data_IF_963781506075
#
_entry.id   IF_963781506075
#
_cell.length_a   1.000
_cell.length_b   1.000
_cell.length_c   1.000
_cell.angle_alpha   90.00
_cell.angle_beta   90.00
_cell.angle_gamma   90.00
#
_symmetry.space_group_name_H-M   'P 1'
#
loop_
_entity.id
_entity.type
_entity.pdbx_description
1 polymer ?
#
# COMPACT_ATOMS: atom_id res chain seq x y z
N UNK A 1 31.47 34.87 34.87
CA UNK A 1 29.83 34.68 33.90
C UNK A 1 29.21 34.43 32.70
N UNK A 2 30.51 35.12 32.10
CA UNK A 2 30.09 35.44 30.35
C UNK A 2 29.96 34.08 29.39
N UNK A 3 31.29 32.95 30.10
CA UNK A 3 31.19 31.86 29.27
C UNK A 3 29.97 30.80 29.59
N UNK A 4 28.46 30.76 30.90
CA UNK A 4 27.51 30.20 30.11
C UNK A 4 26.51 30.91 29.19
N UNK A 5 26.77 31.85 29.09
CA UNK A 5 25.29 32.55 28.26
C UNK A 5 26.03 32.06 26.47
N UNK A 6 26.82 32.26 26.27
CA UNK A 6 27.59 31.68 24.54
C UNK A 6 26.83 30.89 24.35
N UNK A 7 26.85 29.37 25.27
CA UNK A 7 26.82 28.23 25.14
C UNK A 7 25.06 27.68 24.92
N UNK A 8 24.37 28.94 25.76
CA UNK A 8 22.88 28.81 25.90
C UNK A 8 22.60 29.52 24.31
N UNK A 9 23.15 30.42 24.17
CA UNK A 9 23.15 30.88 22.60
C UNK A 9 23.17 30.61 21.36
N UNK A 10 24.37 29.47 21.52
CA UNK A 10 24.40 28.50 20.40
C UNK A 10 23.83 27.56 19.92
N UNK A 11 23.14 27.03 21.46
CA UNK A 11 22.09 26.06 21.40
C UNK A 11 20.97 26.34 21.12
N UNK A 12 20.33 27.70 21.11
CA UNK A 12 18.94 28.24 20.73
C UNK A 12 19.13 28.23 19.13
N UNK A 13 20.43 28.80 18.57
CA UNK A 13 20.67 29.52 17.39
C UNK A 13 20.50 27.73 16.29
N UNK A 14 21.07 26.34 17.53
CA UNK A 14 20.98 25.12 16.66
C UNK A 14 19.84 25.03 16.80
N UNK A 15 19.01 24.69 17.37
CA UNK A 15 17.74 24.60 17.43
C UNK A 15 16.93 25.11 16.62
N UNK A 16 17.07 26.54 16.77
CA UNK A 16 16.26 27.18 15.41
C UNK A 16 16.42 26.57 14.28
N UNK A 17 17.68 26.63 13.45
CA UNK A 17 18.33 26.10 12.11
C UNK A 17 17.91 24.50 12.32
N UNK A 18 17.66 23.88 13.31
CA UNK A 18 17.17 22.64 13.07
C UNK A 18 15.66 22.43 12.75
N UNK A 19 14.74 23.34 13.04
CA UNK A 19 13.76 23.47 13.19
C UNK A 19 13.50 24.12 11.81
N UNK A 20 13.90 24.93 11.50
CA UNK A 20 14.15 25.81 9.98
C UNK A 20 14.34 24.91 8.70
N UNK A 21 15.43 24.02 9.05
CA UNK A 21 15.77 22.82 8.17
C UNK A 21 14.53 21.65 8.09
N UNK A 22 13.69 21.36 9.04
CA UNK A 22 12.64 20.42 9.19
C UNK A 22 11.77 20.85 8.04
N UNK A 23 11.40 22.44 8.69
CA UNK A 23 10.06 22.95 7.97
C UNK A 23 10.13 23.24 6.18
N UNK A 24 11.70 23.29 6.17
CA UNK A 24 12.24 23.32 4.14
C UNK A 24 12.24 22.01 3.72
N UNK A 25 12.46 20.71 4.40
CA UNK A 25 12.10 19.49 4.06
C UNK A 25 10.63 18.71 4.39
N UNK A 26 9.55 19.04 4.74
CA UNK A 26 8.22 18.89 5.23
C UNK A 26 7.87 17.94 4.27
N UNK A 27 8.05 18.26 3.05
CA UNK A 27 7.84 16.75 1.58
C UNK A 27 8.40 16.04 1.51
N UNK A 28 9.83 15.65 2.10
CA UNK A 28 10.88 14.68 2.57
C UNK A 28 9.91 13.99 3.50
N UNK A 29 10.13 14.80 4.10
CA UNK A 29 9.80 13.94 5.72
C UNK A 29 8.18 13.14 5.60
N UNK A 30 7.01 13.88 4.89
CA UNK A 30 5.80 13.04 4.92
C UNK A 30 6.25 12.04 3.86
N UNK A 31 7.19 12.06 2.87
CA UNK A 31 7.32 10.77 1.81
C UNK A 31 8.03 9.81 2.36
N UNK A 32 9.10 10.44 3.11
CA UNK A 32 9.54 9.18 4.61
C UNK A 32 8.55 8.28 5.57
N UNK A 33 7.86 9.01 5.70
CA UNK A 33 6.31 8.36 6.85
C UNK A 33 5.57 7.17 6.03
N UNK A 34 5.03 8.09 4.97
CA UNK A 34 4.82 6.83 3.86
C UNK A 34 5.39 5.50 3.35
N UNK A 35 6.67 6.03 2.51
CA UNK A 35 7.45 4.99 2.67
C UNK A 35 7.63 3.63 3.90
N UNK A 36 7.66 4.71 5.13
CA UNK A 36 7.75 3.80 6.05
C UNK A 36 6.85 2.94 6.29
N UNK A 37 5.82 3.75 6.59
CA UNK A 37 4.14 3.02 6.47
C UNK A 37 4.20 1.64 5.41
N UNK A 38 4.24 1.95 4.61
CA UNK A 38 3.74 0.60 3.14
C UNK A 38 5.10 -0.20 3.88
N UNK A 39 6.06 0.15 3.67
CA UNK A 39 7.35 -0.87 4.17
C UNK A 39 6.49 -1.56 5.28
N UNK A 40 6.31 -1.54 6.45
CA UNK A 40 5.78 -1.65 7.46
C UNK A 40 4.38 -2.41 7.46
N UNK A 41 3.42 -2.39 6.43
CA UNK A 41 2.40 -2.65 5.94
C UNK A 41 2.68 -3.88 5.28
N UNK A 42 3.25 -3.74 3.99
CA UNK A 42 4.08 -5.17 3.40
C UNK A 42 5.13 -6.49 4.61
N UNK A 43 5.76 -6.09 5.68
CA UNK A 43 6.45 -6.66 6.46
C UNK A 43 5.63 -7.20 7.39
N UNK A 44 4.57 -6.64 7.80
CA UNK A 44 3.34 -7.11 8.19
C UNK A 44 2.33 -8.34 7.87
N UNK A 45 1.88 -7.97 6.40
CA UNK A 45 1.39 -8.81 5.64
C UNK A 45 2.12 -10.11 5.10
N UNK A 46 3.54 -10.05 4.78
CA UNK A 46 4.37 -11.49 4.45
C UNK A 46 4.33 -11.91 5.66
N UNK A 47 4.45 -10.94 6.86
CA UNK A 47 4.53 -12.53 8.09
C UNK A 47 3.46 -12.69 8.39
N UNK A 48 2.46 -12.38 8.34
CA UNK A 48 0.83 -13.02 8.60
C UNK A 48 0.66 -14.50 7.26
N UNK A 49 0.73 -13.82 6.34
CA UNK A 49 0.63 -14.42 5.01
C UNK A 49 1.01 -15.84 5.39
N UNK A 50 2.48 -15.71 6.05
CA UNK A 50 3.50 -16.95 6.24
C UNK A 50 2.90 -17.41 7.45
N UNK A 51 2.02 -17.10 8.19
CA UNK A 51 1.82 -17.80 9.37
C UNK A 51 0.37 -18.10 9.13
N UNK A 52 -0.21 -17.98 8.01
CA UNK A 52 -1.91 -18.66 7.52
C UNK A 52 -2.11 -19.80 7.88
N UNK A 53 -3.61 -19.49 8.45
CA UNK A 53 -4.06 -21.03 9.10
C UNK A 53 -5.33 -21.36 8.08
N UNK A 54 -5.69 -22.23 7.88
CA UNK A 54 -5.04 -23.65 7.48
C UNK A 54 -3.71 -22.65 6.07
N UNK A 55 -3.03 -24.02 6.35
CA UNK A 55 -1.31 -23.66 5.23
C UNK A 55 -2.08 -23.24 3.96
N UNK A 56 -3.27 -23.58 3.45
CA UNK A 56 -3.70 -23.66 2.15
C UNK A 56 -3.93 -22.26 1.72
N UNK A 57 -4.39 -21.61 2.76
CA UNK A 57 -4.47 -20.11 2.67
C UNK A 57 -3.15 -19.44 2.66
N UNK A 58 -2.16 -20.04 3.01
CA UNK A 58 -0.78 -19.30 2.50
C UNK A 58 -0.61 -18.57 1.45
N UNK A 59 -0.09 -19.53 0.09
CA UNK A 59 -0.28 -18.76 -1.15
C UNK A 59 -1.24 -17.60 -1.58
N UNK A 60 -2.17 -17.86 -1.04
CA UNK A 60 -3.09 -16.48 -1.45
C UNK A 60 -2.85 -15.35 -0.76
N UNK A 61 -3.11 -15.85 0.01
CA UNK A 61 -2.38 -14.40 0.91
C UNK A 61 -0.89 -13.58 0.67
N UNK A 62 -0.15 -14.53 0.17
CA UNK A 62 1.46 -14.38 -0.25
C UNK A 62 1.35 -13.38 -1.25
N UNK A 63 0.46 -14.43 -2.53
CA UNK A 63 -0.25 -13.61 -3.76
C UNK A 63 -0.67 -12.36 -3.44
N UNK A 64 -0.94 -12.10 -2.47
CA UNK A 64 -2.39 -10.43 -2.10
C UNK A 64 -1.08 -9.95 -1.61
N UNK A 65 -0.47 -10.12 -0.49
CA UNK A 65 0.86 -9.27 0.05
C UNK A 65 1.83 -9.28 -0.85
N UNK A 66 2.13 -10.04 -2.23
CA UNK A 66 2.86 -9.34 -3.35
C UNK A 66 2.33 -8.26 -3.84
N UNK A 67 1.53 -8.33 -4.42
CA UNK A 67 0.53 -7.38 -5.17
C UNK A 67 0.38 -6.50 -4.52
N UNK A 68 0.04 -6.04 -2.77
CA UNK A 68 0.51 -5.28 -2.21
C UNK A 68 1.78 -4.48 -2.60
N UNK A 69 3.19 -4.73 -2.48
CA UNK A 69 4.59 -4.67 -2.93
C UNK A 69 4.59 -4.15 -3.72
N UNK A 70 4.18 -4.95 -4.77
CA UNK A 70 4.23 -4.45 -6.22
C UNK A 70 3.55 -3.22 -6.70
N UNK A 71 2.29 -2.55 -6.18
CA UNK A 71 1.27 -1.66 -6.32
C UNK A 71 2.14 -0.67 -5.99
N UNK A 72 3.03 -1.11 -4.55
CA UNK A 72 3.28 0.34 -4.45
C UNK A 72 4.57 0.57 -4.92
N UNK A 73 5.32 0.12 -5.70
CA UNK A 73 6.64 0.37 -5.89
C UNK A 73 6.08 0.75 -7.36
N UNK A 74 5.43 0.37 -8.05
CA UNK A 74 4.42 0.53 -9.38
C UNK A 74 3.89 2.67 -9.29
N UNK A 75 3.25 2.39 -8.06
CA UNK A 75 3.01 3.89 -7.96
C UNK A 75 4.13 5.00 -7.70
N UNK A 76 5.30 4.69 -6.83
CA UNK A 76 6.06 5.21 -6.80
C UNK A 76 7.22 5.42 -8.01
N UNK A 77 7.40 4.54 -8.73
CA UNK A 77 8.16 4.25 -10.18
C UNK A 77 8.73 5.25 -10.45
N UNK A 78 8.32 6.56 -10.72
CA UNK A 78 9.75 7.72 -10.64
C UNK A 78 10.52 7.54 -9.59
N UNK A 79 10.27 7.53 -8.73
CA UNK A 79 11.24 7.67 -7.97
C UNK A 79 12.66 6.89 -7.70
N UNK A 80 12.12 5.60 -8.21
CA UNK A 80 12.82 4.36 -8.25
C UNK A 80 13.82 4.38 -9.42
N UNK A 81 13.04 5.02 -10.54
CA UNK A 81 13.86 5.34 -11.77
C UNK A 81 15.09 6.09 -11.36
N UNK A 82 14.54 7.03 -10.91
CA UNK A 82 15.44 8.64 -10.38
C UNK A 82 16.63 8.02 -9.30
N UNK A 83 15.95 7.31 -8.45
CA UNK A 83 17.25 7.04 -7.37
C UNK A 83 18.08 5.81 -8.09
N UNK A 84 17.56 5.22 -9.11
CA UNK A 84 18.38 4.05 -10.46
C UNK A 84 18.40 2.88 -9.43
N UNK A 85 17.59 2.81 -8.39
CA UNK A 85 16.79 1.23 -8.08
C UNK A 85 16.65 0.69 -9.11
N UNK A 86 15.54 1.23 -9.84
CA UNK A 86 14.73 0.34 -11.12
C UNK A 86 15.34 0.91 -12.08
N UNK A 87 14.83 0.03 -13.11
CA UNK A 87 15.26 0.73 -14.80
C UNK A 87 14.29 0.32 -15.86
N UNK A 88 14.55 1.13 -16.95
CA UNK A 88 12.79 0.73 -17.93
C UNK A 88 12.33 -0.82 -18.13
N UNK A 89 13.09 -1.34 -17.98
CA UNK A 89 13.08 -2.67 -18.29
C UNK A 89 12.58 -3.50 -16.81
N UNK A 90 12.69 -3.26 -15.82
CA UNK A 90 12.25 -3.59 -14.36
C UNK A 90 10.52 -3.31 -13.92
N UNK A 91 10.92 -1.79 -14.60
CA UNK A 91 9.28 -1.30 -14.37
C UNK A 91 8.47 -1.76 -15.41
N UNK A 92 8.57 -2.64 -16.39
CA UNK A 92 7.88 -2.95 -17.84
C UNK A 92 7.55 -4.38 -17.24
N UNK A 93 8.44 -4.93 -16.35
CA UNK A 93 7.73 -6.27 -16.06
C UNK A 93 7.57 -6.49 -14.71
N UNK A 94 7.45 -5.37 -14.01
CA UNK A 94 6.68 -5.36 -12.84
C UNK A 94 5.39 -4.99 -13.55
N UNK A 95 4.94 -3.66 -14.28
CA UNK A 95 3.53 -4.13 -14.17
C UNK A 95 3.01 -5.20 -15.27
N UNK A 96 3.73 -5.78 -15.90
CA UNK A 96 3.50 -7.15 -16.37
C UNK A 96 2.97 -7.97 -14.96
N UNK A 97 3.91 -8.34 -14.42
CA UNK A 97 3.53 -8.86 -13.54
C UNK A 97 2.58 -8.96 -12.11
N UNK A 98 2.22 -7.36 -12.39
CA UNK A 98 1.01 -7.16 -11.55
C UNK A 98 -0.32 -7.56 -12.55
N UNK A 99 -0.40 -7.05 -13.85
CA UNK A 99 -1.42 -8.02 -14.22
C UNK A 99 -1.72 -9.61 -14.43
N UNK A 100 -0.62 -9.90 -14.44
CA UNK A 100 -0.52 -11.80 -14.52
C UNK A 100 -1.29 -12.05 -13.03
N UNK A 101 -0.94 -11.19 -11.84
CA UNK A 101 -1.77 -11.69 -10.98
C UNK A 101 -3.26 -11.23 -10.74
N UNK A 102 -3.42 -10.37 -11.47
CA UNK A 102 -4.84 -10.09 -11.42
C UNK A 102 -5.44 -10.74 -12.22
N UNK A 103 -4.89 -11.75 -13.37
CA UNK A 103 -5.68 -12.48 -13.71
C UNK A 103 -5.70 -14.11 -13.41
N UNK A 104 -4.94 -13.73 -12.54
CA UNK A 104 -4.60 -14.60 -11.35
C UNK A 104 -5.86 -15.27 -10.33
N UNK A 105 -5.98 -14.09 -10.02
CA UNK A 105 -6.95 -13.78 -8.95
C UNK A 105 -8.70 -13.41 -9.31
N UNK A 106 -8.67 -13.51 -10.87
CA UNK A 106 -10.14 -13.50 -11.46
C UNK A 106 -10.44 -14.63 -12.47
N UNK A 107 -9.61 -15.58 -12.49
CA UNK A 107 -9.82 -16.91 -13.18
C UNK A 107 -10.49 -17.68 -12.68
N UNK A 108 -11.43 -18.34 -13.28
CA UNK A 108 -12.21 -19.31 -13.07
C UNK A 108 -13.38 -18.42 -13.02
N UNK A 109 -13.65 -17.47 -13.02
CA UNK A 109 -15.10 -16.15 -13.23
C UNK A 109 -15.12 -15.95 -11.89
N UNK A 110 -13.53 -15.26 -11.45
CA UNK A 110 -13.65 -14.39 -10.38
C UNK A 110 -13.77 -15.30 -8.71
N UNK A 111 -14.14 -16.40 -8.77
CA UNK A 111 -14.27 -17.22 -7.53
C UNK A 111 -13.70 -17.07 -6.44
N UNK A 112 -11.73 -16.82 -6.53
CA UNK A 112 -11.18 -16.73 -5.73
C UNK A 112 -11.05 -15.24 -5.15
N UNK A 113 -11.51 -14.16 -6.09
CA UNK A 113 -11.65 -12.77 -5.67
C UNK A 113 -12.83 -12.38 -4.57
N UNK A 114 -13.98 -13.39 -5.34
CA UNK A 114 -14.93 -13.53 -4.19
C UNK A 114 -14.75 -14.07 -3.09
N UNK A 115 -14.30 -15.13 -3.39
CA UNK A 115 -14.12 -15.97 -1.44
C UNK A 115 -13.41 -14.78 -0.42
N UNK A 116 -12.84 -14.31 -1.48
CA UNK A 116 -11.40 -13.32 -0.42
C UNK A 116 -12.35 -11.94 0.23
N UNK A 117 -13.44 -11.75 -1.14
CA UNK A 117 -14.12 -10.39 -0.16
C UNK A 117 -15.10 -11.14 0.89
N UNK A 118 -15.78 -12.10 0.53
CA UNK A 118 -16.85 -12.69 1.29
C UNK A 118 -15.89 -13.11 2.65
N UNK A 119 -15.02 -13.33 2.45
CA UNK A 119 -14.48 -13.81 4.19
C UNK A 119 -14.08 -12.72 4.75
N UNK A 120 -14.45 -11.17 4.07
CA UNK A 120 -14.25 -10.18 5.34
C UNK A 120 -15.58 -10.15 6.41
N UNK A 121 -16.48 -11.25 6.13
CA UNK A 121 -17.96 -11.79 6.90
C UNK A 121 -18.98 -10.85 7.02
N UNK A 122 -18.76 -9.93 6.22
CA UNK A 122 -19.80 -8.29 6.48
C UNK A 122 -21.47 -8.91 6.31
N UNK A 123 -22.04 -8.60 6.73
CA UNK A 123 -23.17 -8.71 6.68
C UNK A 123 -24.17 -8.01 5.29
N UNK A 124 -25.18 -8.52 4.72
CA UNK A 124 -26.09 -8.27 3.58
C UNK A 124 -26.85 -6.89 3.95
N UNK A 125 -27.07 -7.12 5.30
CA UNK A 125 -27.98 -6.11 5.89
C UNK A 125 -27.34 -4.57 6.13
N UNK A 126 -25.64 -4.91 6.21
CA UNK A 126 -24.81 -3.96 6.34
C UNK A 126 -24.27 -3.16 4.72
N UNK A 127 -24.34 -4.32 3.59
CA UNK A 127 -24.05 -4.41 2.01
C UNK A 127 -25.16 -3.19 1.73
N UNK A 128 -25.40 -1.78 1.97
CA UNK A 128 -26.41 -0.77 1.43
C UNK A 128 -26.07 -0.56 -0.08
N UNK A 129 -25.11 -1.01 -0.97
CA UNK A 129 -24.89 -0.50 -2.25
C UNK A 129 -25.67 -2.40 -3.03
N UNK A 130 -26.96 -1.78 -3.80
CA UNK A 130 -27.30 -2.66 -4.45
C UNK A 130 -26.15 -3.37 -5.40
N UNK A 131 -25.18 -2.90 -5.32
CA UNK A 131 -24.34 -3.02 -6.70
C UNK A 131 -23.39 -4.66 -6.55
N UNK A 132 -23.28 -4.32 -4.86
CA UNK A 132 -22.94 -5.73 -3.99
C UNK A 132 -23.27 -7.18 -4.43
N UNK A 133 -24.84 -7.15 -4.76
CA UNK A 133 -25.46 -8.53 -4.74
C UNK A 133 -25.53 -8.67 -6.25
N UNK A 134 -26.35 -8.28 -6.99
CA UNK A 134 -26.25 -8.13 -8.94
C UNK A 134 -26.23 -6.86 -9.45
N UNK A 135 -24.93 -6.91 -9.83
CA UNK A 135 -24.25 -5.62 -10.70
C UNK A 135 -24.98 -5.50 -12.15
N UNK A 136 -26.01 -6.54 -12.54
CA UNK A 136 -26.10 -6.70 -14.09
C UNK A 136 -28.01 -6.11 -13.25
N UNK A 137 -28.38 -6.37 -12.44
CA UNK A 137 -29.63 -5.37 -12.22
C UNK A 137 -29.51 -3.91 -12.56
N UNK A 138 -28.60 -3.84 -11.96
CA UNK A 138 -28.33 -1.99 -11.78
C UNK A 138 -29.02 -1.25 -13.58
N UNK A 139 -29.96 -0.75 -13.12
CA UNK A 139 -30.64 0.08 -14.74
C UNK A 139 -31.58 -1.38 -15.63
N UNK A 140 -31.88 -2.41 -15.10
CA UNK A 140 -32.39 -3.28 -15.87
C UNK A 140 -34.18 -2.45 -15.74
N UNK A 141 -34.90 -2.56 -16.80
CA UNK A 141 -36.22 -1.88 -16.06
C UNK A 141 -36.71 -3.18 -15.77
N UNK A 142 -37.40 -2.38 -14.46
CA UNK A 142 -38.11 -3.48 -13.76
C UNK A 142 -39.47 -3.65 -13.73
N UNK A 143 -39.58 -5.05 -14.82
CA UNK A 143 -40.43 -5.75 -14.95
C UNK A 143 -41.69 -4.89 -13.76
N UNK A 144 -42.80 -4.00 -14.87
CA UNK A 144 -44.10 -3.41 -14.09
C UNK A 144 -44.87 -5.27 -13.87
#
# INVERSE_FOLDING_TARGET
>A
MAAASKGVSSRAAAEKAAAAAFDNNLDVTVQLGWAWTERFCLDNFVKAASQAQPADLQPVLSLLASLYGMTRVERDAAFFLAAGVINGQDRASLRQRVHLVFDELVAGNGKLALSLVNAFGIPDHLLQAPIAFDWRLIGAPTAK
#
